data_IF_370157274205
#
_entry.id   IF_370157274205
#
_cell.length_a   1.000
_cell.length_b   1.000
_cell.length_c   1.000
_cell.angle_alpha   90.00
_cell.angle_beta   90.00
_cell.angle_gamma   90.00
#
_symmetry.space_group_name_H-M   'P 1'
#
loop_
_entity.id
_entity.type
_entity.pdbx_description
1 polymer ?
#
# COMPACT_ATOMS: atom_id res chain seq x y z
N UNK A 1 12.33 49.77 8.08
CA UNK A 1 12.22 49.39 6.73
C UNK A 1 13.05 48.61 6.00
N UNK A 2 12.50 47.24 5.35
CA UNK A 2 13.51 46.58 4.27
C UNK A 2 14.32 46.97 3.56
N UNK A 3 15.78 47.38 3.82
CA UNK A 3 16.27 47.69 2.90
C UNK A 3 16.89 46.93 2.14
N UNK A 4 16.99 45.28 2.53
CA UNK A 4 17.02 44.51 1.72
C UNK A 4 16.13 44.28 -0.25
N UNK A 5 14.77 44.82 -0.08
CA UNK A 5 14.11 45.04 -1.18
C UNK A 5 15.11 46.22 -2.26
N UNK A 6 16.18 46.96 -2.19
CA UNK A 6 16.68 47.47 -3.33
C UNK A 6 17.77 46.72 -3.75
N UNK A 7 17.76 45.51 -3.65
CA UNK A 7 18.87 44.70 -4.35
C UNK A 7 18.00 44.06 -5.18
N UNK A 8 18.84 44.44 -6.62
CA UNK A 8 17.73 43.85 -7.79
C UNK A 8 18.17 42.25 -8.18
N UNK A 9 19.54 41.63 -7.80
CA UNK A 9 19.78 40.56 -7.52
C UNK A 9 18.90 39.97 -6.73
N UNK A 10 18.75 40.34 -5.44
CA UNK A 10 17.89 39.53 -4.16
C UNK A 10 16.39 39.32 -4.88
N UNK A 11 15.90 40.33 -5.32
CA UNK A 11 14.26 40.43 -5.86
C UNK A 11 14.18 39.68 -7.20
N UNK A 12 14.89 39.59 -8.01
CA UNK A 12 15.11 38.56 -8.90
C UNK A 12 15.09 36.90 -8.03
N UNK A 13 16.01 36.62 -7.46
CA UNK A 13 16.31 35.55 -6.81
C UNK A 13 14.73 34.84 -5.59
N UNK A 14 13.79 36.11 -5.03
CA UNK A 14 13.23 35.91 -4.20
C UNK A 14 11.80 35.57 -5.54
N UNK A 15 12.03 36.07 -6.71
CA UNK A 15 10.81 35.05 -7.44
C UNK A 15 10.88 34.08 -8.27
N UNK A 16 12.67 33.94 -8.66
CA UNK A 16 12.85 32.51 -9.60
C UNK A 16 12.89 31.33 -9.08
N UNK A 17 13.54 31.72 -7.27
CA UNK A 17 13.93 30.42 -6.39
C UNK A 17 12.68 30.15 -6.42
N UNK A 18 11.08 30.19 -6.45
CA UNK A 18 10.22 29.49 -5.86
C UNK A 18 9.40 28.76 -7.07
N UNK A 19 9.67 29.44 -7.95
CA UNK A 19 9.27 28.82 -9.38
C UNK A 19 10.43 27.52 -9.83
N UNK A 20 11.31 27.86 -9.68
CA UNK A 20 12.30 26.32 -9.83
C UNK A 20 12.05 25.24 -8.63
N UNK A 21 11.77 25.97 -7.40
CA UNK A 21 11.35 24.62 -6.54
C UNK A 21 10.22 24.04 -6.86
N UNK A 22 9.69 24.34 -7.42
CA UNK A 22 7.96 23.77 -8.60
C UNK A 22 8.25 22.88 -8.79
N UNK A 23 9.39 23.11 -9.81
CA UNK A 23 9.73 22.66 -11.43
C UNK A 23 10.65 21.70 -10.94
N UNK A 24 11.46 21.84 -9.93
CA UNK A 24 11.92 20.74 -9.07
C UNK A 24 11.31 19.41 -9.05
N UNK A 25 10.68 19.82 -7.89
CA UNK A 25 9.55 19.07 -6.89
C UNK A 25 9.14 17.85 -8.43
N UNK A 26 8.00 18.52 -9.18
CA UNK A 26 7.80 17.85 -10.59
C UNK A 26 8.77 17.04 -11.43
N UNK A 27 9.57 17.54 -11.42
CA UNK A 27 11.03 16.87 -12.66
C UNK A 27 11.34 15.62 -12.03
N UNK A 28 11.33 15.82 -10.74
CA UNK A 28 12.23 14.52 -9.59
C UNK A 28 10.93 13.88 -9.48
N UNK A 29 9.76 13.93 -9.92
CA UNK A 29 8.53 13.09 -9.27
C UNK A 29 8.81 12.03 -10.70
N UNK A 30 8.91 12.80 -11.77
CA UNK A 30 8.48 12.71 -13.57
C UNK A 30 9.82 11.77 -13.77
N UNK A 31 11.30 11.92 -13.33
CA UNK A 31 11.89 11.28 -13.15
C UNK A 31 12.00 10.15 -12.49
N UNK A 32 11.95 10.10 -11.14
CA UNK A 32 12.03 8.87 -10.10
C UNK A 32 10.68 8.05 -10.64
N UNK A 33 9.98 8.58 -10.58
CA UNK A 33 8.43 7.68 -10.84
C UNK A 33 8.01 6.51 -11.88
N UNK A 34 8.48 5.34 -11.07
CA UNK A 34 8.37 4.13 -12.35
C UNK A 34 7.10 4.35 -13.06
N UNK A 35 7.23 3.87 -14.10
CA UNK A 35 6.56 3.83 -15.13
C UNK A 35 5.19 2.87 -14.82
N UNK A 36 3.97 3.50 -15.24
CA UNK A 36 2.42 2.79 -15.24
C UNK A 36 2.80 1.33 -16.32
N UNK A 37 2.55 0.22 -16.17
CA UNK A 37 2.85 -0.66 -16.89
C UNK A 37 1.57 -1.80 -17.29
N UNK A 38 1.53 -2.44 -17.95
CA UNK A 38 0.44 -3.07 -18.00
C UNK A 38 0.51 -4.18 -17.66
N UNK A 39 -0.60 -4.94 -16.47
CA UNK A 39 -0.38 -6.01 -16.30
C UNK A 39 -0.11 -7.18 -17.76
N UNK A 40 1.20 -8.09 -17.44
CA UNK A 40 1.21 -9.44 -18.63
C UNK A 40 0.73 -10.59 -17.45
N UNK A 41 0.86 -11.32 -18.37
CA UNK A 41 -0.18 -12.85 -17.89
C UNK A 41 1.21 -13.65 -17.58
N UNK A 42 1.27 -13.93 -16.03
CA UNK A 42 2.23 -15.13 -15.29
C UNK A 42 3.08 -14.20 -15.09
N UNK A 43 3.26 -12.99 -14.54
CA UNK A 43 3.70 -12.10 -14.24
C UNK A 43 3.39 -11.76 -12.11
N UNK A 44 4.30 -11.30 -11.76
CA UNK A 44 3.67 -10.78 -10.49
C UNK A 44 4.30 -9.84 -10.17
N UNK A 45 3.02 -9.06 -9.29
CA UNK A 45 3.33 -7.03 -9.31
C UNK A 45 2.96 -6.69 -8.16
N UNK A 46 3.55 -6.40 -7.14
CA UNK A 46 3.99 -5.49 -5.67
C UNK A 46 2.94 -4.94 -5.46
N UNK A 47 1.90 -4.97 -4.30
CA UNK A 47 0.91 -4.19 -4.20
C UNK A 47 1.89 -3.06 -2.91
N UNK A 48 1.46 -1.53 -3.23
CA UNK A 48 1.66 -0.43 -2.08
C UNK A 48 0.86 -1.15 -1.42
N UNK A 49 0.84 -0.87 0.04
CA UNK A 49 0.13 -0.53 1.56
C UNK A 49 0.19 0.97 1.33
N UNK A 50 -0.89 0.92 1.33
CA UNK A 50 -1.90 2.52 1.78
C UNK A 50 -1.36 3.16 3.45
N UNK A 51 -1.57 4.39 3.90
CA UNK A 51 -1.46 4.85 5.29
C UNK A 51 -1.97 4.24 6.36
N UNK A 52 -3.23 3.92 5.92
CA UNK A 52 -3.93 2.75 6.86
C UNK A 52 -3.55 1.28 7.76
N UNK A 53 -2.70 0.83 6.41
CA UNK A 53 -1.77 -0.36 6.79
C UNK A 53 -0.79 -0.30 8.26
N UNK A 54 -0.59 1.02 8.45
CA UNK A 54 0.62 1.39 9.49
C UNK A 54 -0.75 1.55 10.87
N UNK A 55 -1.80 1.02 11.06
CA UNK A 55 -2.51 0.94 12.20
C UNK A 55 -2.79 0.11 13.03
N UNK A 56 -3.34 -0.41 14.51
CA UNK A 56 -3.37 -1.65 15.44
C UNK A 56 -5.18 -1.92 14.48
N UNK A 57 -5.93 -1.15 13.39
CA UNK A 57 -7.03 -1.36 13.36
C UNK A 57 -7.40 -3.17 12.85
N UNK A 58 -6.40 -3.27 12.60
CA UNK A 58 -6.36 -4.56 11.76
C UNK A 58 -6.78 -3.94 10.29
N UNK A 59 -7.10 -3.61 9.58
CA UNK A 59 -7.25 -2.82 8.40
C UNK A 59 -6.26 -2.25 7.66
N UNK A 60 -6.07 -3.02 6.36
CA UNK A 60 -4.98 -2.59 5.39
C UNK A 60 -5.58 -2.55 4.14
N UNK A 61 -5.19 -1.49 2.98
CA UNK A 61 -5.84 -1.08 1.32
C UNK A 61 -4.33 -1.46 1.38
N UNK A 62 -4.41 -2.48 0.08
CA UNK A 62 -3.42 -2.51 -0.64
C UNK A 62 -3.74 -2.16 -2.18
N UNK A 63 -2.34 -1.57 -2.72
CA UNK A 63 -2.65 -1.00 -4.47
C UNK A 63 -2.14 -1.41 -5.27
N UNK A 64 -1.82 -1.29 -6.49
CA UNK A 64 -1.31 -1.01 -7.73
C UNK A 64 -1.95 -0.98 -8.83
N UNK A 65 -1.57 0.29 -9.48
CA UNK A 65 -2.58 0.59 -10.82
C UNK A 65 -4.46 0.78 -10.15
N UNK A 66 -4.88 0.07 -11.32
CA UNK A 66 -6.39 -0.35 -11.03
C UNK A 66 -6.64 -1.67 -10.20
N UNK A 67 -6.03 -2.14 -9.20
CA UNK A 67 -6.05 -3.41 -8.55
C UNK A 67 -5.74 -3.02 -7.16
N UNK A 68 -6.95 -3.02 -6.39
CA UNK A 68 -7.34 -2.91 -5.19
C UNK A 68 -7.32 -3.97 -3.92
N UNK A 69 -6.84 -4.06 -3.15
CA UNK A 69 -6.93 -5.50 -1.69
C UNK A 69 -7.76 -4.45 -0.38
N UNK A 70 -8.27 -4.95 0.13
CA UNK A 70 -8.84 -4.85 1.07
C UNK A 70 -8.58 -6.11 2.24
N UNK A 71 -7.44 -6.11 3.01
CA UNK A 71 -7.75 -6.56 3.99
C UNK A 71 -7.90 -5.99 5.51
N UNK A 72 -8.20 -7.36 5.85
CA UNK A 72 -9.33 -7.27 7.58
C UNK A 72 -8.73 -8.18 8.35
N UNK A 73 -7.84 -7.82 9.60
CA UNK A 73 -7.08 -9.15 10.47
C UNK A 73 -8.32 -8.67 11.51
N UNK A 74 -8.66 -9.78 12.25
CA UNK A 74 -9.91 -9.58 13.72
C UNK A 74 -9.47 -10.94 14.28
N UNK A 75 -9.32 -10.18 15.93
CA UNK A 75 -8.78 -11.73 17.00
C UNK A 75 -10.33 -11.94 16.71
N UNK A 76 -10.41 -13.34 16.81
CA UNK A 76 -11.81 -13.90 17.42
C UNK A 76 -11.44 -14.38 19.01
N UNK A 77 -10.43 -14.95 19.02
CA UNK A 77 -9.95 -15.48 20.42
C UNK A 77 -8.75 -15.28 20.64
N UNK A 78 -7.83 -14.64 21.89
CA UNK A 78 -6.33 -14.72 22.34
C UNK A 78 -5.96 -15.54 20.98
N UNK A 79 -6.14 -16.47 20.50
CA UNK A 79 -5.29 -17.21 19.58
C UNK A 79 -5.62 -17.93 18.42
N UNK A 80 -6.70 -17.21 17.84
CA UNK A 80 -7.49 -17.70 16.79
C UNK A 80 -7.72 -16.16 16.12
N UNK A 81 -7.14 -15.98 14.77
CA UNK A 81 -7.45 -14.33 14.06
C UNK A 81 -8.34 -15.35 12.74
N UNK A 82 -9.24 -14.29 12.51
CA UNK A 82 -9.70 -14.40 10.97
C UNK A 82 -9.16 -13.02 10.31
N UNK A 83 -8.78 -13.58 9.09
CA UNK A 83 -8.03 -12.86 7.70
C UNK A 83 -9.18 -13.02 7.26
N UNK A 84 -9.93 -11.51 6.17
CA UNK A 84 -10.93 -11.59 5.61
C UNK A 84 -10.05 -10.75 4.51
N UNK A 85 -10.35 -10.95 3.17
CA UNK A 85 -9.90 -9.69 2.25
C UNK A 85 -10.76 -10.20 1.20
N UNK A 86 -10.99 -8.38 0.57
CA UNK A 86 -12.08 -8.27 -0.71
C UNK A 86 -10.79 -7.77 -1.79
N UNK A 87 -11.26 -7.67 -2.76
CA UNK A 87 -10.95 -7.27 -4.04
C UNK A 87 -11.42 -6.14 -4.88
N UNK A 88 -11.40 -5.43 -5.95
CA UNK A 88 -12.26 -4.85 -6.34
C UNK A 88 -12.35 -5.64 -7.81
N UNK A 89 -11.91 -6.37 -8.09
CA UNK A 89 -11.67 -7.46 -9.40
C UNK A 89 -11.17 -8.70 -8.68
N UNK A 90 -12.06 -9.59 -9.39
CA UNK A 90 -12.24 -10.94 -9.26
C UNK A 90 -10.98 -11.94 -9.42
N UNK A 91 -10.75 -12.35 -7.80
CA UNK A 91 -10.03 -13.24 -7.84
C UNK A 91 -10.19 -14.37 -8.10
N UNK A 92 -9.19 -15.64 -8.45
CA UNK A 92 -9.35 -17.15 -9.00
C UNK A 92 -9.42 -17.58 -7.70
N UNK A 93 -7.80 -17.04 -6.61
CA UNK A 93 -7.55 -17.90 -5.80
C UNK A 93 -6.80 -17.13 -4.61
N UNK A 94 -7.21 -16.87 -3.96
CA UNK A 94 -6.26 -16.22 -2.82
C UNK A 94 -5.83 -17.05 -1.69
N UNK A 95 -4.32 -16.66 -1.74
CA UNK A 95 -3.06 -17.13 -0.53
C UNK A 95 -2.59 -16.42 0.32
N UNK A 96 -2.61 -17.13 1.54
CA UNK A 96 -1.92 -16.14 2.78
C UNK A 96 -1.46 -17.47 3.59
N UNK A 97 -0.20 -16.83 3.41
CA UNK A 97 1.08 -17.23 5.04
C UNK A 97 0.85 -16.67 6.70
N UNK A 98 0.88 -17.02 7.62
CA UNK A 98 1.00 -16.29 8.85
C UNK A 98 2.13 -16.62 9.37
N UNK A 99 3.01 -15.93 9.78
CA UNK A 99 4.59 -16.16 10.08
C UNK A 99 4.99 -15.52 11.52
N UNK A 100 4.87 -15.67 12.51
CA UNK A 100 5.89 -15.34 13.64
C UNK A 100 7.24 -14.99 13.79
N UNK A 101 7.93 -15.91 12.97
CA UNK A 101 8.97 -15.31 12.72
C UNK A 101 9.85 -15.20 10.89
N UNK A 102 11.02 -14.84 11.36
CA UNK A 102 11.16 -14.48 9.16
C UNK A 102 11.42 -15.92 8.72
N UNK A 103 10.63 -16.88 9.35
CA UNK A 103 10.53 -18.07 7.90
C UNK A 103 9.34 -17.70 7.23
N UNK A 104 9.55 -18.26 6.08
CA UNK A 104 8.19 -18.23 5.48
C UNK A 104 7.27 -19.41 5.40
N UNK A 105 6.16 -18.95 6.29
CA UNK A 105 5.02 -19.70 6.74
C UNK A 105 4.23 -20.79 5.47
N UNK A 106 4.04 -21.86 6.06
CA UNK A 106 3.07 -22.24 4.42
C UNK A 106 2.01 -21.89 3.44
N UNK A 107 1.82 -21.89 2.81
CA UNK A 107 0.33 -20.87 2.12
C UNK A 107 -0.97 -21.42 2.28
N UNK A 108 -1.63 -20.90 3.18
CA UNK A 108 -2.81 -21.47 2.86
C UNK A 108 -4.15 -20.95 2.20
N UNK A 109 -5.09 -21.91 1.50
CA UNK A 109 -6.02 -21.09 0.43
C UNK A 109 -7.33 -20.35 1.16
N UNK A 110 -7.76 -19.67 0.80
CA UNK A 110 -8.45 -18.69 1.56
C UNK A 110 -9.97 -19.14 0.87
N UNK A 111 -11.43 -19.70 1.50
CA UNK A 111 -12.49 -20.02 1.45
C UNK A 111 -13.24 -18.55 0.46
N UNK A 112 -13.60 -18.96 -0.70
CA UNK A 112 -14.48 -17.39 -0.92
C UNK A 112 -16.58 -17.94 -0.24
N UNK A 113 -16.61 -16.99 0.67
CA UNK A 113 -17.86 -16.96 1.30
C UNK A 113 -18.70 -15.93 0.65
N UNK A 114 -18.48 -15.32 -0.32
CA UNK A 114 -19.40 -14.16 -0.96
C UNK A 114 -18.63 -13.97 -2.19
N UNK A 115 -19.22 -15.05 -3.35
CA UNK A 115 -18.40 -14.68 -4.86
C UNK A 115 -18.31 -13.70 -5.69
N UNK A 116 -19.91 -13.11 -5.23
CA UNK A 116 -20.59 -12.05 -6.08
C UNK A 116 -19.49 -10.32 -5.79
N UNK A 117 -19.21 -10.70 -4.35
CA UNK A 117 -18.24 -9.22 -3.63
C UNK A 117 -17.07 -9.76 -3.71
N UNK A 118 -16.75 -10.62 -4.26
CA UNK A 118 -14.86 -10.96 -4.37
C UNK A 118 -14.16 -10.89 -2.69
N UNK A 119 -15.58 -11.98 -2.23
CA UNK A 119 -14.77 -11.79 -0.48
C UNK A 119 -14.57 -13.20 0.10
N UNK A 120 -13.36 -13.11 0.63
CA UNK A 120 -12.43 -14.65 0.72
C UNK A 120 -12.39 -14.10 2.20
N UNK A 121 -12.18 -15.76 3.25
CA UNK A 121 -11.60 -15.63 4.36
C UNK A 121 -11.27 -17.14 4.35
N UNK A 122 -10.25 -16.89 5.96
CA UNK A 122 -9.59 -18.05 6.24
C UNK A 122 -9.29 -17.77 7.76
N UNK A 123 -9.19 -19.04 8.83
CA UNK A 123 -8.96 -18.76 10.27
C UNK A 123 -7.68 -19.02 10.05
N UNK A 124 -6.49 -18.43 11.29
CA UNK A 124 -5.51 -18.61 11.57
C UNK A 124 -4.97 -18.99 12.66
N UNK A 125 -4.12 -19.74 13.74
CA UNK A 125 -3.79 -19.87 15.05
C UNK A 125 -2.60 -18.90 14.93
N UNK A 126 -2.79 -17.90 16.09
CA UNK A 126 -1.78 -16.64 16.43
C UNK A 126 -1.04 -18.06 17.64
N UNK A 127 0.56 -18.09 17.04
CA UNK A 127 1.45 -18.41 17.78
C UNK A 127 2.25 -17.54 18.15
N UNK A 128 1.98 -17.80 19.54
CA UNK A 128 2.65 -16.28 20.32
C UNK A 128 4.18 -16.86 20.98
N UNK A 129 4.78 -16.36 20.44
CA UNK A 129 6.19 -16.55 20.99
C UNK A 129 6.16 -15.32 22.53
N UNK A 130 5.72 -15.78 23.57
CA UNK A 130 6.33 -14.82 24.52
C UNK A 130 7.66 -14.94 24.94
#
# INVERSE_FOLDING_TARGET
MLSFLKNKHLIIAMLVAPVLAIIAYFAVDHVVSEKPHVAEQGKSYKLAAKSNCRYQSGQCTLENGDVEINVRVQRVTDVLIELSIQSNLPAQRVLASFTGNDETGEPVALQSYAPEKNLWSATFALIDPE
#
